data_IF_356978566224
#
_entry.id   IF_356978566224
#
_cell.length_a   1.000
_cell.length_b   1.000
_cell.length_c   1.000
_cell.angle_alpha   90.00
_cell.angle_beta   90.00
_cell.angle_gamma   90.00
#
_symmetry.space_group_name_H-M   'P 1'
#
loop_
_entity.id
_entity.type
_entity.pdbx_description
1 polymer ?
#
# COMPACT_ATOMS: atom_id res chain seq x y z
N UNK A 1 -4.79 3.10 -18.34
CA UNK A 1 -4.52 3.31 -16.86
C UNK A 1 -3.28 2.29 -16.67
N UNK A 2 -1.67 2.77 -16.34
CA UNK A 2 -1.12 2.01 -15.62
C UNK A 2 -1.27 2.26 -14.53
N UNK A 3 -1.88 0.59 -13.85
CA UNK A 3 -1.61 0.75 -12.60
C UNK A 3 -0.49 0.74 -11.79
N UNK A 4 -0.34 2.37 -11.15
CA UNK A 4 1.03 2.25 -10.23
C UNK A 4 0.91 1.70 -9.12
N UNK A 5 2.12 1.26 -8.71
CA UNK A 5 1.81 0.74 -7.92
C UNK A 5 1.37 1.23 -6.54
N UNK A 6 0.87 0.90 -5.49
CA UNK A 6 0.23 1.15 -4.63
C UNK A 6 0.67 2.59 -3.58
N UNK A 7 0.62 3.49 -4.09
CA UNK A 7 1.81 4.39 -3.52
C UNK A 7 1.26 4.78 -2.30
N UNK A 8 2.22 4.65 -1.30
CA UNK A 8 2.13 4.41 0.58
C UNK A 8 1.55 5.95 1.17
N UNK A 9 2.37 7.10 0.13
CA UNK A 9 1.40 7.99 0.62
C UNK A 9 0.45 8.41 0.51
N UNK A 10 -0.21 7.75 -1.15
CA UNK A 10 -1.46 7.83 -1.22
C UNK A 10 -2.35 7.09 -0.38
N UNK A 11 -2.00 6.08 -0.19
CA UNK A 11 -2.58 5.15 1.13
C UNK A 11 -2.54 5.23 2.94
N UNK A 12 -1.28 6.20 2.87
CA UNK A 12 -1.53 7.30 4.08
C UNK A 12 -2.53 8.28 3.90
N UNK A 13 -2.70 9.26 2.98
CA UNK A 13 -3.36 10.49 2.60
C UNK A 13 -4.92 9.63 2.77
N UNK A 14 -5.34 8.45 2.41
CA UNK A 14 -6.61 7.84 2.63
C UNK A 14 -6.88 6.95 3.98
N UNK A 15 -6.06 6.91 4.64
CA UNK A 15 -6.14 6.54 5.89
C UNK A 15 -6.18 7.86 6.64
N UNK A 16 -5.80 8.84 6.88
CA UNK A 16 -6.16 10.51 7.34
C UNK A 16 -7.39 10.65 7.22
N UNK A 17 -7.67 10.48 5.52
CA UNK A 17 -9.16 10.84 5.42
C UNK A 17 -10.18 10.03 5.99
N UNK A 18 -10.05 8.51 5.75
CA UNK A 18 -11.32 7.85 6.86
C UNK A 18 -10.88 8.26 8.31
N UNK A 19 -10.05 8.44 8.57
CA UNK A 19 -9.24 9.00 10.33
C UNK A 19 -10.47 10.28 10.48
N UNK A 20 -10.20 11.04 9.20
CA UNK A 20 -11.02 12.64 9.57
C UNK A 20 -12.24 12.27 9.56
N UNK A 21 -13.00 11.69 8.60
CA UNK A 21 -14.09 11.23 8.36
C UNK A 21 -14.66 10.36 9.60
N UNK A 22 -14.23 9.81 10.81
CA UNK A 22 -14.61 8.84 11.51
C UNK A 22 -14.47 10.24 12.52
N UNK A 23 -14.01 10.70 13.12
CA UNK A 23 -14.13 12.12 13.85
C UNK A 23 -15.51 12.53 13.41
N UNK A 24 -15.58 12.52 12.67
CA UNK A 24 -16.52 13.86 11.91
C UNK A 24 -18.18 13.00 12.42
N UNK A 25 -18.28 11.92 12.22
CA UNK A 25 -19.00 10.69 13.01
C UNK A 25 -20.12 10.91 13.67
N UNK A 26 -19.47 11.68 14.91
CA UNK A 26 -19.94 12.74 15.73
C UNK A 26 -20.78 13.93 15.82
N UNK A 27 -20.45 14.70 14.71
CA UNK A 27 -20.67 16.03 14.05
C UNK A 27 -22.01 16.17 14.01
N UNK A 28 -22.71 16.99 14.55
CA UNK A 28 -24.16 17.39 14.25
C UNK A 28 -24.09 18.28 12.77
N UNK A 29 -23.13 18.83 12.90
CA UNK A 29 -23.11 19.64 11.48
C UNK A 29 -22.07 19.14 10.56
N UNK A 30 -21.70 18.17 10.37
CA UNK A 30 -20.66 17.40 9.42
C UNK A 30 -22.13 16.86 8.88
N UNK A 31 -21.80 17.20 7.05
CA UNK A 31 -22.80 16.07 5.78
C UNK A 31 -22.31 15.19 5.93
N UNK A 32 -23.44 14.13 5.42
CA UNK A 32 -23.17 12.68 5.86
C UNK A 32 -22.02 12.13 5.13
N UNK A 33 -21.64 12.84 3.68
CA UNK A 33 -20.10 12.50 3.04
C UNK A 33 -19.31 12.92 3.71
N UNK A 34 -19.11 13.61 5.07
CA UNK A 34 -17.99 13.71 5.46
C UNK A 34 -18.30 12.62 6.99
N UNK A 35 -19.24 11.98 6.93
CA UNK A 35 -19.06 10.76 8.13
C UNK A 35 -18.56 9.51 7.46
N UNK A 36 -18.04 8.81 8.53
CA UNK A 36 -17.85 7.34 7.97
C UNK A 36 -18.19 6.47 9.50
N UNK A 37 -18.70 5.05 9.19
CA UNK A 37 -18.97 4.12 10.43
C UNK A 37 -17.70 3.62 10.61
N UNK A 38 -17.84 2.94 11.73
CA UNK A 38 -16.69 2.38 12.53
C UNK A 38 -16.29 1.19 11.87
N UNK A 39 -16.98 0.29 11.24
CA UNK A 39 -16.93 -1.07 10.58
C UNK A 39 -16.26 -0.53 9.56
N UNK A 40 -16.66 0.60 8.23
CA UNK A 40 -16.11 0.88 7.49
C UNK A 40 -14.43 1.59 7.34
N UNK A 41 -14.46 2.26 8.67
CA UNK A 41 -13.09 2.67 8.90
C UNK A 41 -12.12 1.70 9.24
N UNK A 42 -12.71 0.77 9.93
CA UNK A 42 -11.53 -0.26 10.33
C UNK A 42 -11.47 -1.20 8.76
N UNK A 43 -12.26 -1.60 8.24
CA UNK A 43 -11.92 -2.65 6.85
C UNK A 43 -10.70 -1.33 6.00
N UNK A 44 -11.09 0.21 5.64
CA UNK A 44 -9.78 0.49 5.22
C UNK A 44 -8.85 0.83 6.30
N UNK A 45 -8.40 0.61 7.70
CA UNK A 45 -7.78 0.44 8.08
C UNK A 45 -6.99 -0.72 7.64
N UNK A 46 -7.75 -2.01 7.88
CA UNK A 46 -7.17 -3.35 7.55
C UNK A 46 -6.54 -2.95 6.28
N UNK A 47 -7.32 -2.48 5.33
CA UNK A 47 -6.78 -2.53 3.61
C UNK A 47 -5.48 -2.04 3.82
N UNK A 48 -5.17 -0.99 4.68
CA UNK A 48 -4.07 -0.07 4.93
C UNK A 48 -2.78 -0.76 5.62
N UNK A 49 -3.23 -1.76 6.29
CA UNK A 49 -2.15 -2.57 7.11
C UNK A 49 -1.34 -4.00 5.89
N UNK A 50 -2.38 -4.23 5.23
CA UNK A 50 -2.04 -5.56 4.05
C UNK A 50 -0.99 -4.51 3.30
N UNK A 51 -1.38 -3.29 2.38
CA UNK A 51 -0.57 -2.76 1.65
C UNK A 51 0.80 -2.51 2.08
N UNK A 52 0.42 -1.87 3.41
CA UNK A 52 1.74 -1.90 4.10
C UNK A 52 2.72 -3.02 4.36
N UNK A 53 2.18 -4.20 4.37
CA UNK A 53 2.84 -5.25 4.85
C UNK A 53 3.23 -5.85 3.46
N UNK A 54 2.65 -5.36 2.15
CA UNK A 54 3.03 -6.00 0.65
C UNK A 54 4.65 -4.51 0.37
N UNK A 55 4.30 -3.24 0.77
CA UNK A 55 5.73 -2.72 0.69
C UNK A 55 6.96 -3.95 1.63
N UNK A 56 6.67 -4.00 2.67
CA UNK A 56 8.07 -4.91 3.53
C UNK A 56 8.15 -5.54 2.65
N UNK A 57 7.56 -6.93 2.22
CA UNK A 57 7.79 -7.74 1.61
C UNK A 57 8.64 -7.51 0.15
N UNK A 58 8.42 -6.19 -0.75
CA UNK A 58 9.16 -6.13 -1.74
C UNK A 58 10.04 -5.42 -0.83
N UNK A 59 10.64 -4.72 -0.15
CA UNK A 59 12.44 -3.82 0.72
C UNK A 59 12.90 -5.13 1.05
N UNK A 60 12.19 -6.37 2.00
CA UNK A 60 13.03 -7.11 1.97
C UNK A 60 13.50 -8.05 1.04
N UNK A 61 12.65 -8.27 -0.20
CA UNK A 61 13.16 -9.16 -1.59
C UNK A 61 14.34 -8.38 -2.24
N UNK A 62 14.37 -6.96 -2.20
CA UNK A 62 15.53 -6.02 -2.66
C UNK A 62 16.42 -6.08 -1.76
N UNK A 63 16.49 -6.03 -0.25
CA UNK A 63 17.17 -6.45 0.64
C UNK A 63 18.15 -7.85 0.20
N UNK A 64 17.39 -9.45 -0.09
CA UNK A 64 17.76 -10.68 -0.52
C UNK A 64 18.53 -10.14 -2.14
N UNK A 65 18.06 -9.56 -2.78
CA UNK A 65 18.52 -9.52 -4.39
C UNK A 65 20.08 -8.71 -4.25
N UNK A 66 20.54 -7.51 -2.93
CA UNK A 66 21.61 -6.54 -2.76
C UNK A 66 22.33 -7.86 -1.48
N UNK A 67 22.15 -8.62 -1.89
CA UNK A 67 22.71 -10.01 -0.69
C UNK A 67 23.07 -10.93 -1.31
N UNK A 68 22.66 -11.61 -2.71
CA UNK A 68 22.86 -12.60 -3.01
C UNK A 68 23.92 -12.57 -3.55
N UNK A 69 24.50 -14.11 -3.92
CA UNK A 69 26.30 -14.06 -4.39
C UNK A 69 25.71 -14.45 -5.91
N UNK A 70 24.29 -13.99 -6.30
CA UNK A 70 24.05 -14.57 -8.46
C UNK A 70 22.63 -13.64 -8.36
N UNK A 71 23.40 -12.21 -8.77
CA UNK A 71 22.00 -11.76 -8.71
C UNK A 71 21.39 -11.91 -9.77
N UNK A 72 22.26 -12.37 -10.65
CA UNK A 72 21.55 -12.33 -12.00
C UNK A 72 20.48 -13.52 -12.11
N UNK A 73 20.55 -15.01 -11.20
CA UNK A 73 19.75 -16.01 -11.21
C UNK A 73 18.52 -15.69 -10.41
N UNK A 74 18.75 -14.82 -9.42
CA UNK A 74 17.83 -14.15 -7.96
C UNK A 74 16.59 -13.44 -9.15
N UNK A 75 17.13 -12.46 -9.89
CA UNK A 75 15.96 -11.46 -10.56
C UNK A 75 14.89 -12.47 -11.29
N UNK A 76 15.11 -13.24 -11.55
CA UNK A 76 13.78 -13.92 -13.06
C UNK A 76 13.18 -14.80 -11.47
N UNK A 77 13.39 -15.69 -10.52
CA UNK A 77 12.92 -16.28 -9.41
C UNK A 77 12.01 -14.90 -9.07
N UNK A 78 12.18 -14.03 -8.88
CA UNK A 78 11.29 -12.82 -8.10
C UNK A 78 10.28 -12.37 -9.17
N UNK A 79 10.69 -11.89 -10.19
CA UNK A 79 9.69 -11.62 -11.38
C UNK A 79 8.83 -12.49 -11.53
N UNK A 80 8.92 -14.08 -11.73
CA UNK A 80 8.27 -15.41 -11.97
C UNK A 80 7.27 -15.16 -10.27
N UNK A 81 7.23 -14.81 -9.34
CA UNK A 81 6.45 -14.61 -8.16
C UNK A 81 5.78 -13.74 -8.07
N UNK A 82 5.86 -13.13 -9.37
CA UNK A 82 5.03 -11.63 -8.69
C UNK A 82 5.46 -10.88 -7.92
N UNK A 83 6.12 -10.48 -7.03
CA UNK A 83 6.53 -9.77 -6.11
C UNK A 83 7.80 -8.47 -7.15
N UNK A 84 8.21 -8.72 -8.22
CA UNK A 84 8.81 -7.44 -8.78
C UNK A 84 8.51 -7.63 -10.26
N UNK A 85 7.65 -6.28 -10.82
CA UNK A 85 7.51 -6.29 -12.39
C UNK A 85 8.82 -5.89 -12.96
N UNK A 86 8.78 -6.28 -14.25
CA UNK A 86 10.06 -6.15 -15.06
C UNK A 86 9.85 -4.90 -15.34
N UNK A 87 9.23 -3.81 -15.68
CA UNK A 87 9.10 -2.35 -15.93
C UNK A 87 9.16 -1.17 -15.25
N UNK A 88 10.64 -1.55 -14.12
CA UNK A 88 10.87 -0.32 -13.54
C UNK A 88 12.32 -0.22 -14.55
N UNK A 89 12.68 -0.12 -15.71
CA UNK A 89 13.57 0.12 -16.74
C UNK A 89 13.41 1.79 -16.47
N UNK A 90 14.16 2.27 -15.76
CA UNK A 90 15.29 3.85 -15.51
C UNK A 90 14.55 4.25 -16.90
N UNK A 91 13.70 5.69 -17.18
CA UNK A 91 14.38 6.62 -18.09
C UNK A 91 14.39 7.83 -17.23
#
# INVERSE_FOLDING_TARGET
MKKSSADLNRIIEHMDDAIWMLKNSKDKNASENEKMDVETAKAVADLGKVAVDAYKVKAQVLGIMAKADNPAATKPLLIESGIINEDEKSK
#
